data_IF_086886426010
#
_entry.id   IF_086886426010
#
_cell.length_a   1.000
_cell.length_b   1.000
_cell.length_c   1.000
_cell.angle_alpha   90.00
_cell.angle_beta   90.00
_cell.angle_gamma   90.00
#
_symmetry.space_group_name_H-M   'P 1'
#
loop_
_entity.id
_entity.type
_entity.pdbx_description
1 polymer ?
#
# COMPACT_ATOMS: atom_id res chain seq x y z
N UNK A 1 -33.71 -36.37 -16.97
CA UNK A 1 -33.48 -36.00 -15.67
C UNK A 1 -31.65 -34.94 -15.39
N UNK A 2 -32.06 -33.80 -15.54
CA UNK A 2 -30.72 -32.26 -15.62
C UNK A 2 -30.85 -31.93 -14.67
N UNK A 3 -29.84 -31.96 -13.91
CA UNK A 3 -29.29 -31.47 -12.64
C UNK A 3 -29.23 -30.25 -13.07
N UNK A 4 -29.67 -29.28 -12.48
CA UNK A 4 -29.61 -27.76 -13.04
C UNK A 4 -28.58 -27.60 -11.68
N UNK A 5 -27.03 -26.87 -12.53
CA UNK A 5 -26.13 -26.50 -11.74
C UNK A 5 -26.63 -24.99 -10.85
N UNK A 6 -26.57 -24.99 -9.78
CA UNK A 6 -26.71 -23.78 -8.65
C UNK A 6 -25.91 -22.92 -9.37
N UNK A 7 -26.26 -21.80 -9.84
CA UNK A 7 -25.39 -20.25 -9.60
C UNK A 7 -25.30 -19.85 -7.95
N UNK A 8 -23.98 -19.64 -7.82
CA UNK A 8 -23.74 -18.84 -6.64
C UNK A 8 -24.41 -17.18 -6.34
N UNK A 9 -25.22 -17.53 -4.86
CA UNK A 9 -25.45 -16.27 -4.71
C UNK A 9 -25.47 -14.65 -5.23
N UNK A 10 -25.71 -13.95 -6.00
CA UNK A 10 -24.87 -12.68 -6.05
C UNK A 10 -25.52 -12.20 -4.69
N UNK A 11 -24.24 -11.90 -4.26
CA UNK A 11 -23.63 -11.25 -2.90
C UNK A 11 -23.49 -9.75 -3.30
N UNK A 12 -24.87 -8.91 -2.46
CA UNK A 12 -24.33 -8.01 -2.58
C UNK A 12 -23.21 -6.57 -3.21
N UNK A 13 -23.04 -6.54 -4.27
CA UNK A 13 -21.95 -5.59 -4.68
C UNK A 13 -21.86 -4.35 -4.07
N UNK A 14 -20.66 -4.14 -3.71
CA UNK A 14 -20.34 -2.63 -3.33
C UNK A 14 -20.63 -1.80 -4.21
N UNK A 15 -21.35 -0.65 -3.99
CA UNK A 15 -22.20 0.67 -5.02
C UNK A 15 -21.07 0.94 -5.34
N UNK A 16 -20.91 1.12 -7.00
CA UNK A 16 -19.53 1.89 -7.28
C UNK A 16 -19.12 3.33 -7.14
N UNK A 17 -20.03 4.13 -6.11
CA UNK A 17 -19.56 5.07 -5.60
C UNK A 17 -19.53 5.29 -4.06
N UNK A 18 -18.98 4.01 -4.12
CA UNK A 18 -18.16 4.10 -2.41
C UNK A 18 -16.64 3.49 -2.48
N UNK A 19 -16.07 2.88 -3.98
CA UNK A 19 -14.96 2.62 -4.07
C UNK A 19 -13.57 4.28 -3.95
N UNK A 20 -13.12 4.31 -3.36
CA UNK A 20 -11.88 5.02 -3.84
C UNK A 20 -10.27 5.17 -3.18
N UNK A 21 -9.85 5.90 -4.02
CA UNK A 21 -8.10 5.76 -3.32
C UNK A 21 -8.04 7.63 -3.21
N UNK A 22 -6.90 7.21 -2.23
CA UNK A 22 -6.06 8.99 -2.38
C UNK A 22 -4.91 8.27 -1.87
N UNK A 23 -3.96 9.24 -2.55
CA UNK A 23 -2.51 8.72 -3.20
C UNK A 23 -1.57 9.91 -2.59
N UNK A 24 -0.67 9.62 -1.44
CA UNK A 24 0.62 10.86 -1.86
C UNK A 24 1.80 9.81 -1.79
N UNK A 25 2.49 10.50 -1.48
CA UNK A 25 4.14 10.02 -1.91
C UNK A 25 4.67 9.53 -0.37
N UNK A 26 4.16 9.48 0.88
CA UNK A 26 4.25 8.40 1.82
C UNK A 26 2.85 7.80 2.52
N UNK A 27 1.49 8.02 1.58
CA UNK A 27 0.52 7.27 2.27
C UNK A 27 -0.24 6.94 1.23
N UNK A 28 -0.89 6.18 1.32
CA UNK A 28 -1.97 5.23 0.68
C UNK A 28 -3.37 5.03 1.51
N UNK A 29 -4.57 5.64 1.18
CA UNK A 29 -5.87 4.89 1.57
C UNK A 29 -6.85 4.65 0.58
N UNK A 30 -6.97 3.08 0.35
CA UNK A 30 -7.51 2.78 -0.18
C UNK A 30 -9.19 1.84 -0.36
N UNK A 31 -9.75 2.29 -0.52
CA UNK A 31 -11.56 1.59 -0.17
C UNK A 31 -11.78 0.97 -1.67
N UNK A 32 -11.48 -0.47 -1.70
CA UNK A 32 -11.82 -1.22 -2.65
C UNK A 32 -12.15 -2.22 -2.48
N UNK A 33 -11.68 -3.02 -3.60
CA UNK A 33 -11.62 -4.85 -4.12
C UNK A 33 -10.21 -5.29 -3.26
N UNK A 34 -10.44 -6.45 -2.58
CA UNK A 34 -9.44 -6.97 -1.95
C UNK A 34 -8.83 -7.96 -2.92
N UNK A 35 -9.56 -8.48 -4.01
CA UNK A 35 -9.10 -9.35 -4.50
C UNK A 35 -9.03 -11.02 -4.39
N UNK A 36 -8.28 -12.29 -4.87
CA UNK A 36 -8.45 -13.25 -4.27
C UNK A 36 -7.15 -13.24 -3.27
N UNK A 37 -7.13 -14.18 -2.09
CA UNK A 37 -6.48 -14.81 -1.30
C UNK A 37 -5.29 -14.72 -2.02
N UNK A 38 -3.85 -14.10 -2.01
CA UNK A 38 -2.94 -14.33 -2.28
C UNK A 38 -1.67 -13.90 -1.35
N UNK A 39 -1.10 -14.60 -1.59
CA UNK A 39 0.55 -14.13 -0.04
C UNK A 39 1.19 -12.39 -0.78
N UNK A 40 1.56 -11.93 0.27
CA UNK A 40 1.41 -10.55 -0.51
C UNK A 40 2.89 -10.08 0.88
N UNK A 41 3.69 -9.51 0.39
CA UNK A 41 4.76 -8.47 1.57
C UNK A 41 4.92 -7.37 0.95
N UNK A 42 4.80 -5.85 1.61
CA UNK A 42 4.32 -4.90 1.18
C UNK A 42 5.45 -4.07 1.87
N UNK A 43 6.42 -3.14 1.82
CA UNK A 43 7.34 -2.16 2.24
C UNK A 43 6.84 -1.75 3.30
N UNK A 44 5.53 -0.73 3.18
CA UNK A 44 5.10 0.18 4.22
C UNK A 44 3.89 -0.83 5.41
N UNK A 45 3.45 0.05 6.49
CA UNK A 45 2.70 -0.85 7.41
C UNK A 45 1.50 -0.97 6.83
N UNK A 46 0.70 -1.93 6.89
CA UNK A 46 -0.63 -2.19 5.92
C UNK A 46 -1.42 -1.97 7.41
N UNK A 47 -2.23 -1.42 7.01
CA UNK A 47 -3.45 -1.47 8.20
C UNK A 47 -4.69 -1.98 7.54
N UNK A 48 -5.71 -2.30 7.77
CA UNK A 48 -6.83 -3.18 7.14
C UNK A 48 -7.99 -3.04 8.39
N UNK A 49 -8.39 -2.42 7.36
CA UNK A 49 -9.95 -2.45 8.17
C UNK A 49 -11.40 -2.79 7.74
N UNK A 50 -12.59 -3.61 8.48
CA UNK A 50 -13.73 -3.72 7.52
C UNK A 50 -14.21 -2.86 7.89
N UNK A 51 -15.24 -2.33 6.36
CA UNK A 51 -16.49 -1.41 6.86
C UNK A 51 -17.23 -1.91 7.52
N UNK A 52 -18.45 -0.95 8.25
CA UNK A 52 -19.66 -1.28 9.14
C UNK A 52 -20.25 -2.16 8.42
N UNK A 53 -20.86 -3.29 9.48
CA UNK A 53 -21.84 -3.71 8.97
C UNK A 53 -21.78 -4.91 8.63
N UNK A 54 -20.36 -5.38 8.10
CA UNK A 54 -20.04 -6.37 7.53
C UNK A 54 -18.97 -7.53 8.26
N UNK A 55 -18.85 -8.63 7.83
CA UNK A 55 -18.19 -9.90 8.57
C UNK A 55 -16.48 -9.31 8.54
N UNK A 56 -16.04 -9.62 9.80
CA UNK A 56 -14.33 -9.16 9.96
C UNK A 56 -13.28 -9.95 8.58
N UNK A 57 -12.22 -9.06 8.43
CA UNK A 57 -11.20 -9.41 7.82
C UNK A 57 -10.57 -10.78 8.36
N UNK A 58 -10.36 -11.35 7.63
CA UNK A 58 -8.93 -12.44 8.36
C UNK A 58 -7.94 -12.25 7.70
N UNK A 59 -7.30 -12.92 8.90
CA UNK A 59 -5.35 -12.53 8.26
C UNK A 59 -4.62 -13.97 8.75
N UNK A 60 -3.44 -14.84 7.77
CA UNK A 60 -2.73 -15.06 7.98
C UNK A 60 -1.51 -14.82 8.04
N UNK A 61 -0.56 -14.73 9.13
CA UNK A 61 0.83 -14.31 8.98
C UNK A 61 1.40 -15.27 8.69
N UNK A 62 2.57 -15.18 7.53
CA UNK A 62 3.56 -16.55 7.19
C UNK A 62 2.31 -17.85 7.28
N UNK A 63 3.11 -19.21 7.56
CA UNK A 63 2.41 -20.07 7.86
C UNK A 63 1.40 -20.27 9.15
N UNK A 64 1.12 -19.02 9.96
CA UNK A 64 0.46 -19.43 11.39
C UNK A 64 -1.39 -19.47 11.13
N UNK A 65 -1.93 -19.53 12.20
CA UNK A 65 -2.98 -19.82 11.91
C UNK A 65 -4.09 -18.41 11.74
N UNK A 66 -4.84 -18.63 10.78
CA UNK A 66 -5.82 -17.69 10.37
C UNK A 66 -6.30 -16.33 11.62
N UNK A 67 -6.18 -15.51 12.10
CA UNK A 67 -6.79 -14.71 12.93
C UNK A 67 -7.77 -14.47 12.14
N UNK A 68 -9.04 -13.22 12.81
CA UNK A 68 -10.25 -12.82 12.42
C UNK A 68 -10.49 -11.50 13.53
N UNK A 69 -10.59 -10.13 12.63
CA UNK A 69 -10.68 -9.56 13.72
C UNK A 69 -11.31 -8.04 12.48
N UNK A 70 -12.07 -6.67 13.25
CA UNK A 70 -12.19 -5.39 12.35
C UNK A 70 -11.16 -4.95 11.78
N UNK A 71 -9.74 -4.58 12.56
CA UNK A 71 -8.61 -3.83 12.09
C UNK A 71 -7.66 -5.30 12.38
N UNK A 72 -6.44 -5.21 11.19
CA UNK A 72 -5.55 -5.94 10.64
C UNK A 72 -4.28 -5.09 10.63
N UNK A 73 -2.60 -5.03 11.51
CA UNK A 73 -2.15 -4.41 11.08
C UNK A 73 -0.96 -5.48 10.88
N UNK A 74 -0.22 -5.35 9.94
CA UNK A 74 0.94 -5.83 9.26
C UNK A 74 2.23 -4.39 9.24
N UNK A 75 3.27 -5.11 10.01
CA UNK A 75 4.84 -4.19 9.74
C UNK A 75 4.98 -4.98 8.26
N UNK A 76 6.21 -3.59 7.88
CA UNK A 76 7.05 -4.09 6.33
C UNK A 76 7.49 -5.23 6.86
N UNK A 77 7.62 -5.89 5.31
CA UNK A 77 8.48 -7.02 5.07
C UNK A 77 7.47 -8.36 5.69
N UNK A 78 6.93 -8.40 5.97
CA UNK A 78 6.24 -9.36 6.53
C UNK A 78 4.63 -9.78 5.36
N UNK A 79 5.93 -11.48 5.09
CA UNK A 79 4.26 -11.85 4.53
C UNK A 79 2.96 -12.74 4.84
N UNK A 80 2.20 -12.09 4.56
CA UNK A 80 0.64 -12.42 4.80
C UNK A 80 -0.12 -12.82 3.93
N UNK A 81 -1.20 -13.39 3.80
CA UNK A 81 -2.39 -13.66 3.39
C UNK A 81 -3.88 -12.88 4.23
N UNK A 82 -4.82 -12.03 3.20
CA UNK A 82 -5.72 -11.37 3.71
C UNK A 82 -6.65 -11.48 2.49
N UNK A 83 -8.26 -11.92 3.67
CA UNK A 83 -9.11 -12.67 2.46
C UNK A 83 -10.29 -12.01 3.46
N UNK A 84 -11.60 -11.34 2.87
CA UNK A 84 -12.62 -10.94 2.96
C UNK A 84 -13.76 -11.32 2.52
N UNK A 85 -14.93 -11.62 3.08
CA UNK A 85 -15.96 -11.83 2.61
C UNK A 85 -16.76 -10.72 1.89
N UNK A 86 -16.88 -9.64 2.35
CA UNK A 86 -17.28 -8.25 1.73
C UNK A 86 -16.05 -7.88 0.48
N UNK A 87 -16.75 -7.59 -0.35
CA UNK A 87 -15.90 -6.95 -1.92
C UNK A 87 -15.45 -5.63 -1.22
N UNK A 88 -15.70 -4.77 -0.44
CA UNK A 88 -15.37 -3.54 0.19
C UNK A 88 -14.44 -4.09 1.03
N UNK A 89 -13.13 -3.30 1.55
CA UNK A 89 -12.17 -3.38 2.33
C UNK A 89 -11.74 -1.76 2.39
N UNK A 90 -11.07 -1.38 3.68
CA UNK A 90 -10.38 -0.52 3.75
C UNK A 90 -9.13 -0.82 3.74
N UNK A 91 -8.22 0.00 3.16
CA UNK A 91 -6.36 -0.35 3.78
C UNK A 91 -5.89 0.91 3.74
N UNK A 92 -4.73 1.21 4.49
CA UNK A 92 -4.08 2.07 4.82
C UNK A 92 -3.07 1.99 4.72
N UNK A 93 -1.90 2.44 4.04
CA UNK A 93 -0.60 1.87 3.82
C UNK A 93 0.27 3.30 3.90
N UNK A 94 1.23 3.20 5.08
CA UNK A 94 2.15 4.07 5.48
C UNK A 94 3.44 3.44 5.23
N UNK A 95 4.21 4.34 4.30
CA UNK A 95 5.76 4.39 4.35
C UNK A 95 6.38 3.82 5.45
N UNK A 96 7.18 2.61 5.19
CA UNK A 96 8.54 2.69 6.54
C UNK A 96 9.88 3.80 6.67
N UNK A 97 9.81 3.98 5.68
CA UNK A 97 10.59 5.09 5.89
C UNK A 97 10.17 6.65 6.20
N UNK A 98 9.05 6.82 6.44
CA UNK A 98 8.70 8.30 6.48
C UNK A 98 8.12 8.34 8.04
N UNK A 99 8.15 7.30 8.77
CA UNK A 99 7.34 7.17 10.02
C UNK A 99 8.58 6.57 11.60
N UNK A 100 8.52 6.99 12.42
CA UNK A 100 9.62 6.87 13.57
C UNK A 100 8.71 5.22 13.50
N UNK A 101 9.40 4.42 13.91
CA UNK A 101 8.60 3.17 14.01
C UNK A 101 8.40 2.99 15.71
N UNK A 102 9.50 3.64 16.56
CA UNK A 102 9.41 3.53 17.92
C UNK A 102 8.45 4.63 18.46
N UNK A 103 7.94 5.45 17.39
CA UNK A 103 6.74 6.79 17.89
C UNK A 103 5.41 5.79 17.31
N UNK A 104 5.38 5.24 16.05
CA UNK A 104 3.66 4.50 16.21
C UNK A 104 2.81 4.44 17.10
N UNK A 105 1.71 4.81 16.58
CA UNK A 105 0.11 4.24 17.76
C UNK A 105 0.43 2.70 18.20
N UNK A 106 0.05 2.61 19.34
CA UNK A 106 0.57 1.32 20.02
C UNK A 106 -0.21 0.04 19.28
N UNK A 107 -1.26 0.47 18.84
CA UNK A 107 -1.86 -0.37 17.67
C UNK A 107 -1.19 -0.61 16.33
N UNK A 108 -0.43 -0.21 16.43
CA UNK A 108 0.33 -0.16 14.98
C UNK A 108 1.85 -1.04 15.20
N UNK A 109 2.44 -1.07 16.86
CA UNK A 109 3.52 -1.76 17.65
C UNK A 109 2.64 -3.14 17.25
N UNK A 110 1.29 -3.68 16.93
CA UNK A 110 1.17 -5.22 16.55
C UNK A 110 1.54 -5.85 15.23
N UNK A 111 1.03 -7.15 15.11
CA UNK A 111 1.04 -7.80 13.70
C UNK A 111 -0.02 -8.96 13.83
N UNK A 112 -0.93 -9.15 13.10
CA UNK A 112 -1.94 -9.59 13.29
C UNK A 112 -3.59 -8.61 13.70
N UNK A 113 -4.61 -9.58 14.25
CA UNK A 113 -5.51 -8.55 14.62
C UNK A 113 -5.54 -7.73 16.14
N UNK A 114 -5.79 -6.62 15.97
CA UNK A 114 -5.57 -5.76 17.27
C UNK A 114 -7.31 -5.16 17.21
N UNK A 115 -7.40 -4.75 18.70
CA UNK A 115 -8.40 -4.25 19.47
C UNK A 115 -8.37 -2.71 19.28
N UNK A 116 -8.61 -1.91 18.55
CA UNK A 116 -8.90 -0.39 18.53
C UNK A 116 -9.81 0.42 18.31
N UNK A 117 -10.92 0.17 18.74
CA UNK A 117 -12.55 0.37 18.56
C UNK A 117 -12.45 1.97 17.70
N UNK A 118 -11.78 2.81 18.49
CA UNK A 118 -11.66 4.14 18.17
C UNK A 118 -11.10 4.39 16.83
N UNK A 119 -9.82 3.71 16.97
CA UNK A 119 -9.42 3.83 15.54
C UNK A 119 -10.11 3.59 14.25
N UNK A 120 -10.89 1.99 14.32
CA UNK A 120 -11.97 1.30 13.20
C UNK A 120 -12.82 2.54 12.56
N UNK A 121 -14.00 2.91 14.40
CA UNK A 121 -14.63 4.54 13.63
C UNK A 121 -14.11 5.24 13.13
N UNK A 122 -12.90 6.16 13.48
CA UNK A 122 -11.89 6.93 12.89
C UNK A 122 -12.15 6.95 11.42
N UNK A 123 -11.51 5.55 11.02
CA UNK A 123 -11.60 5.09 9.06
C UNK A 123 -12.74 5.25 8.90
N UNK A 124 -13.45 4.51 9.52
CA UNK A 124 -15.36 4.31 8.76
C UNK A 124 -15.87 5.95 8.61
N UNK A 125 -15.30 6.79 9.45
CA UNK A 125 -15.84 8.30 9.21
C UNK A 125 -15.42 8.99 8.01
N UNK A 126 -13.83 9.03 8.05
CA UNK A 126 -12.72 9.88 7.35
C UNK A 126 -13.38 8.65 5.84
N UNK A 127 -13.73 7.47 5.62
CA UNK A 127 -13.98 7.20 4.47
C UNK A 127 -15.57 8.33 4.06
N UNK A 128 -16.42 7.85 4.99
CA UNK A 128 -17.89 8.41 4.51
C UNK A 128 -17.66 9.97 4.15
N UNK A 129 -16.40 10.90 5.43
CA UNK A 129 -16.44 12.05 4.70
C UNK A 129 -15.54 12.17 3.13
N UNK A 130 -14.80 11.83 2.99
CA UNK A 130 -13.67 11.58 1.45
C UNK A 130 -14.42 11.20 0.30
N UNK A 131 -15.86 10.74 0.26
CA UNK A 131 -16.74 9.97 -0.44
C UNK A 131 -17.44 11.10 -0.27
N UNK A 132 -17.80 11.77 0.59
CA UNK A 132 -18.78 12.94 0.62
C UNK A 132 -17.90 14.22 -0.10
N UNK A 133 -16.75 14.14 -0.09
CA UNK A 133 -15.73 14.89 -0.42
C UNK A 133 -16.20 15.08 -2.35
N UNK A 134 -15.70 13.48 -2.65
CA UNK A 134 -15.69 13.47 -4.01
C UNK A 134 -16.78 13.77 -4.53
N UNK A 135 -17.59 13.49 -4.56
CA UNK A 135 -19.17 13.26 -4.91
C UNK A 135 -19.59 14.62 -5.31
N UNK A 136 -18.55 16.01 -3.98
CA UNK A 136 -18.46 17.18 -4.82
C UNK A 136 -17.95 17.83 -6.00
N UNK A 137 -16.44 17.04 -6.04
CA UNK A 137 -16.00 17.04 -7.22
C UNK A 137 -14.52 17.70 -6.57
N UNK A 138 -14.81 17.55 -4.91
CA UNK A 138 -13.54 18.40 -4.75
C UNK A 138 -12.22 17.23 -4.64
N UNK A 139 -11.11 18.28 -4.73
CA UNK A 139 -9.82 17.41 -4.52
C UNK A 139 -9.65 17.25 -2.93
N UNK A 140 -8.13 16.24 -2.63
CA UNK A 140 -7.78 16.30 -1.52
C UNK A 140 -6.72 16.52 -0.56
N UNK A 141 -5.86 17.41 -1.78
CA UNK A 141 -5.27 18.77 -1.57
C UNK A 141 -5.04 19.20 -0.32
N UNK A 142 -6.44 19.44 0.22
CA UNK A 142 -6.32 20.10 1.37
C UNK A 142 -6.81 19.27 2.67
N UNK A 143 -6.49 18.39 2.90
CA UNK A 143 -6.84 16.89 3.50
C UNK A 143 -5.45 16.93 3.85
N UNK A 144 -5.06 16.89 5.80
CA UNK A 144 -3.83 15.91 6.06
C UNK A 144 -4.02 14.87 6.35
N UNK A 145 -4.03 13.65 5.68
CA UNK A 145 -3.87 12.40 5.69
C UNK A 145 -3.87 11.92 7.23
N UNK A 146 -2.49 12.59 7.92
CA UNK A 146 -2.37 11.54 9.20
C UNK A 146 -3.25 12.24 10.19
N UNK A 147 -3.67 13.24 10.05
CA UNK A 147 -4.74 13.87 11.33
C UNK A 147 -6.15 13.58 10.93
N UNK A 148 -6.42 13.27 9.43
CA UNK A 148 -7.75 12.57 9.34
C UNK A 148 -8.00 11.07 9.58
N UNK A 149 -6.67 10.06 9.29
CA UNK A 149 -7.24 8.98 10.20
C UNK A 149 -6.23 8.17 10.95
N UNK A 150 -5.39 9.49 11.64
CA UNK A 150 -4.76 9.17 12.77
C UNK A 150 -5.08 9.73 14.36
N UNK A 151 -5.58 11.12 13.58
CA UNK A 151 -5.87 12.50 14.65
C UNK A 151 -4.89 13.32 15.08
N UNK A 152 -3.45 12.86 14.40
CA UNK A 152 -2.26 13.60 14.55
C UNK A 152 -1.50 13.26 13.44
N UNK A 153 -0.46 14.43 13.28
CA UNK A 153 0.98 13.87 12.53
C UNK A 153 1.30 12.89 12.77
N UNK A 154 1.55 11.72 12.17
CA UNK A 154 2.72 10.61 12.02
C UNK A 154 4.28 11.05 12.76
N UNK A 155 4.89 10.76 13.71
CA UNK A 155 6.35 11.39 13.70
C UNK A 155 6.84 10.66 12.62
N UNK A 156 7.87 12.35 12.64
CA UNK A 156 8.73 11.61 11.00
C UNK A 156 9.94 10.95 11.68
N UNK A 157 10.21 9.67 10.76
CA UNK A 157 11.64 9.20 11.07
C UNK A 157 12.59 9.96 10.91
N UNK A 158 14.11 10.30 11.66
CA UNK A 158 15.22 10.44 11.72
C UNK A 158 16.01 9.87 10.70
N UNK A 159 16.35 10.15 9.70
CA UNK A 159 17.38 9.13 8.99
C UNK A 159 18.74 9.97 8.81
N UNK A 160 19.84 9.08 8.49
CA UNK A 160 21.27 9.43 8.71
C UNK A 160 20.95 10.45 7.08
N UNK A 161 21.39 11.38 6.95
CA UNK A 161 21.49 12.42 5.74
C UNK A 161 22.36 11.89 4.34
N UNK A 162 23.10 10.77 4.84
CA UNK A 162 23.31 10.08 3.64
C UNK A 162 22.41 8.97 3.10
N UNK A 163 21.84 8.47 3.94
CA UNK A 163 20.77 7.35 3.53
C UNK A 163 19.35 7.90 2.52
N UNK A 164 19.31 9.12 4.00
CA UNK A 164 17.78 9.90 3.29
C UNK A 164 18.03 10.39 1.64
N UNK A 165 19.37 10.71 1.56
CA UNK A 165 19.60 11.30 -0.10
C UNK A 165 19.60 10.17 -1.01
N UNK A 166 20.28 9.05 -0.80
CA UNK A 166 19.63 7.82 -1.49
C UNK A 166 18.34 7.76 -1.59
N UNK A 167 17.69 7.40 -0.58
CA UNK A 167 16.44 7.18 -0.70
C UNK A 167 15.12 8.31 -1.48
N UNK A 168 15.55 9.64 -1.07
CA UNK A 168 15.13 10.51 -2.20
C UNK A 168 15.47 9.96 -3.93
N UNK A 169 16.41 9.76 -4.22
CA UNK A 169 16.77 9.76 -5.31
C UNK A 169 16.25 8.47 -5.67
N UNK A 170 15.94 7.80 -4.89
CA UNK A 170 15.30 6.02 -5.50
C UNK A 170 13.64 6.40 -5.55
N UNK A 171 13.29 7.25 -4.92
CA UNK A 171 12.24 7.87 -4.24
C UNK A 171 11.41 8.86 -5.90
N UNK A 172 12.41 9.43 -6.26
CA UNK A 172 12.22 10.12 -7.14
C UNK A 172 11.98 9.53 -9.26
N UNK A 173 13.05 8.56 -8.83
CA UNK A 173 13.40 7.64 -9.88
C UNK A 173 13.62 6.05 -9.52
N UNK A 174 12.30 5.66 -9.33
CA UNK A 174 12.64 4.36 -8.78
C UNK A 174 12.84 3.34 -10.20
N UNK A 175 12.90 3.32 -11.18
CA UNK A 175 13.13 2.71 -12.58
C UNK A 175 14.72 2.81 -12.81
N UNK A 176 15.26 4.05 -12.33
CA UNK A 176 16.81 4.11 -12.48
C UNK A 176 17.46 3.03 -12.31
N UNK A 177 18.91 2.41 -13.21
CA UNK A 177 19.56 1.31 -13.17
C UNK A 177 20.88 1.58 -11.69
N UNK A 178 20.27 1.94 -10.96
CA UNK A 178 21.54 2.53 -9.66
C UNK A 178 21.39 1.12 -9.52
N UNK A 179 22.88 0.62 -9.35
CA UNK A 179 22.98 -0.61 -8.36
C UNK A 179 23.40 -0.03 -7.03
N UNK A 180 23.21 -0.64 -6.29
CA UNK A 180 24.46 -0.54 -4.33
C UNK A 180 25.77 0.22 -4.45
N UNK A 181 26.32 -0.25 -5.31
CA UNK A 181 27.61 -0.08 -4.91
C UNK A 181 27.56 1.68 -5.91
N UNK A 182 26.82 2.21 -6.45
CA UNK A 182 26.62 3.40 -7.51
C UNK A 182 26.15 4.17 -6.04
N UNK A 183 25.05 3.75 -5.25
CA UNK A 183 24.61 4.17 -4.10
C UNK A 183 25.31 4.53 -3.07
N UNK A 184 26.35 3.61 -2.82
CA UNK A 184 27.19 3.54 -1.53
C UNK A 184 28.07 4.44 -2.34
N UNK A 185 28.59 4.62 -3.05
CA UNK A 185 29.53 5.61 -4.27
C UNK A 185 28.95 7.22 -4.03
N UNK A 186 28.15 7.16 -4.32
CA UNK A 186 27.28 8.56 -4.38
C UNK A 186 27.10 9.52 -2.50
N UNK A 187 27.31 8.35 -1.72
CA UNK A 187 27.53 8.97 -0.25
C UNK A 187 29.01 8.65 0.29
N UNK A 188 29.76 8.15 -0.21
CA UNK A 188 31.25 8.08 0.32
C UNK A 188 31.26 6.99 1.40
N UNK A 189 30.28 6.04 1.00
CA UNK A 189 30.65 4.85 1.62
C UNK A 189 30.93 3.73 1.06
N UNK A 190 31.95 2.83 1.94
CA UNK A 190 32.04 1.23 1.24
C UNK A 190 30.79 0.69 1.17
N UNK A 191 30.65 -0.27 0.57
CA UNK A 191 29.91 -1.38 0.01
C UNK A 191 28.61 -1.50 1.25
N UNK A 192 29.47 -2.64 2.23
CA UNK A 192 29.32 -3.14 3.24
C UNK A 192 28.49 -2.26 4.46
N UNK A 193 29.45 -1.26 4.31
CA UNK A 193 28.72 0.16 5.60
C UNK A 193 27.45 0.57 5.03
N UNK A 194 27.31 0.78 3.99
CA UNK A 194 26.36 1.26 3.07
C UNK A 194 25.06 0.04 3.53
N UNK A 195 24.90 -1.18 2.67
CA UNK A 195 24.02 -1.81 3.07
C UNK A 195 23.42 -2.14 4.73
N UNK A 196 24.46 -2.08 5.34
CA UNK A 196 23.97 -2.14 7.06
C UNK A 196 23.89 -0.82 7.74
N UNK A 197 23.94 0.24 6.97
CA UNK A 197 23.23 1.40 7.67
C UNK A 197 22.46 1.53 6.82
N UNK A 198 21.74 1.69 5.50
CA UNK A 198 20.53 1.49 5.14
C UNK A 198 19.63 0.42 5.56
N UNK A 199 19.76 -0.97 5.92
CA UNK A 199 19.28 -1.82 6.42
C UNK A 199 18.63 -1.33 7.90
N UNK A 200 19.82 -1.08 8.70
CA UNK A 200 19.41 0.25 10.38
C UNK A 200 18.50 1.60 9.97
N UNK A 201 19.02 2.50 8.93
CA UNK A 201 18.09 3.65 8.90
C UNK A 201 16.33 3.39 8.51
N UNK A 202 16.53 2.25 7.79
CA UNK A 202 15.24 1.47 6.96
C UNK A 202 14.31 0.42 7.45
N UNK A 203 14.51 -0.12 8.50
CA UNK A 203 14.42 -1.15 8.85
C UNK A 203 14.24 -2.44 7.33
N UNK A 204 14.88 -2.42 6.02
CA UNK A 204 14.79 -2.89 5.16
C UNK A 204 16.15 -3.43 4.70
N UNK A 205 16.24 -4.55 3.69
CA UNK A 205 17.31 -4.98 2.70
C UNK A 205 17.47 -3.58 1.64
N UNK A 206 18.35 -3.37 0.98
CA UNK A 206 18.24 -2.13 -0.17
C UNK A 206 17.32 -2.83 -1.15
N UNK A 207 17.79 -3.94 -1.19
CA UNK A 207 17.36 -4.65 -2.52
C UNK A 207 15.62 -4.75 -2.56
N UNK A 208 15.07 -5.44 -1.36
CA UNK A 208 13.96 -5.44 -0.81
C UNK A 208 13.23 -3.98 -0.88
N UNK A 209 13.57 -2.51 -0.72
CA UNK A 209 13.39 -1.05 -0.76
C UNK A 209 12.86 -1.15 -2.46
N UNK A 210 14.34 -1.32 -2.88
CA UNK A 210 14.12 -0.94 -4.31
C UNK A 210 12.56 -1.36 -5.03
N UNK A 211 12.77 -2.78 -4.62
CA UNK A 211 11.57 -3.73 -5.41
C UNK A 211 10.32 -3.29 -4.80
N UNK A 212 10.11 -2.52 -3.91
CA UNK A 212 8.91 -2.26 -2.97
C UNK A 212 8.43 -0.68 -4.33
N UNK A 213 10.04 -0.13 -3.97
CA UNK A 213 9.46 1.37 -4.89
C UNK A 213 9.01 1.33 -6.17
N UNK A 214 10.01 0.52 -6.76
CA UNK A 214 9.44 -0.12 -8.28
C UNK A 214 7.61 -0.75 -8.09
N UNK A 215 7.34 -1.25 -7.51
CA UNK A 215 6.24 -2.29 -7.71
C UNK A 215 4.86 -0.52 -7.32
N UNK A 216 5.19 -0.22 -6.16
CA UNK A 216 5.05 0.95 -5.70
C UNK A 216 4.82 2.18 -6.53
N UNK A 217 5.27 2.35 -7.82
CA UNK A 217 5.31 3.36 -9.09
C UNK A 217 4.36 2.94 -9.83
N UNK A 218 3.80 1.52 -9.74
CA UNK A 218 2.37 0.90 -10.37
C UNK A 218 1.28 1.75 -10.23
N UNK A 219 0.82 2.51 -9.05
CA UNK A 219 0.07 3.22 -8.90
C UNK A 219 -0.02 4.66 -9.34
N UNK A 220 1.03 5.20 -9.77
CA UNK A 220 0.99 6.42 -10.97
C UNK A 220 0.11 5.98 -12.29
N UNK A 221 0.61 4.86 -12.63
CA UNK A 221 -0.42 4.81 -13.81
C UNK A 221 -1.79 4.21 -13.59
N UNK A 222 -2.72 3.98 -12.62
CA UNK A 222 -3.58 3.47 -12.37
C UNK A 222 -5.11 4.51 -13.39
N UNK A 223 -4.47 6.24 -13.82
CA UNK A 223 -5.21 6.61 -14.84
C UNK A 223 -5.10 6.78 -15.94
N UNK A 224 -3.47 5.83 -16.32
CA UNK A 224 -3.32 5.93 -17.46
C UNK A 224 -3.21 4.90 -18.66
N UNK A 225 -4.22 5.21 -19.77
CA UNK A 225 -4.84 4.29 -21.09
C UNK A 225 -2.93 3.82 -21.78
N UNK A 226 -2.69 2.81 -21.19
CA UNK A 226 -1.32 2.28 -21.07
C UNK A 226 -0.98 1.06 -20.85
N UNK A 227 -0.07 0.89 -21.69
CA UNK A 227 0.23 -1.49 -21.98
C UNK A 227 0.98 -1.48 -21.31
N UNK A 228 0.62 -2.98 -20.09
CA UNK A 228 1.92 -3.54 -19.12
C UNK A 228 3.16 -3.73 -19.59
N UNK A 229 3.17 -3.68 -20.66
CA UNK A 229 4.70 -3.80 -20.85
C UNK A 229 5.61 -2.19 -21.06
N UNK A 230 4.55 -1.12 -21.41
CA UNK A 230 4.89 0.15 -21.44
C UNK A 230 5.16 0.22 -19.74
N UNK A 231 4.48 0.19 -18.55
CA UNK A 231 4.40 0.21 -17.59
C UNK A 231 5.55 -0.49 -16.45
N UNK A 232 5.43 -1.61 -17.23
CA UNK A 232 6.85 -2.20 -16.90
C UNK A 232 8.44 -1.48 -16.96
N UNK A 233 8.24 -1.04 -18.16
CA UNK A 233 9.46 -0.65 -18.88
C UNK A 233 9.68 0.82 -18.12
N UNK A 234 8.96 1.57 -17.82
CA UNK A 234 8.74 2.92 -17.34
C UNK A 234 9.19 2.77 -15.90
N UNK A 235 8.72 1.84 -15.06
CA UNK A 235 8.98 1.21 -13.45
C UNK A 235 10.18 0.37 -13.48
N UNK A 236 10.96 0.08 -14.58
CA UNK A 236 12.28 -0.40 -14.63
C UNK A 236 12.45 -1.61 -14.48
N UNK A 237 11.32 -2.35 -15.06
CA UNK A 237 11.75 -3.94 -15.05
C UNK A 237 11.48 -4.36 -16.61
N UNK A 238 12.25 -5.33 -16.93
CA UNK A 238 13.09 -6.06 -17.72
C UNK A 238 11.97 -6.21 -18.67
N UNK A 239 11.19 -6.87 -18.22
CA UNK A 239 9.82 -7.14 -19.32
C UNK A 239 8.71 -7.64 -18.28
N UNK A 240 7.04 -7.03 -19.18
CA UNK A 240 6.08 -7.46 -18.52
C UNK A 240 5.94 -8.86 -17.66
N UNK A 241 6.56 -9.86 -17.45
CA UNK A 241 6.42 -11.05 -17.16
C UNK A 241 7.09 -11.09 -15.67
N UNK A 242 8.24 -10.58 -15.95
CA UNK A 242 9.15 -9.94 -14.23
C UNK A 242 8.19 -8.92 -13.28
N UNK A 243 7.96 -7.64 -14.18
CA UNK A 243 7.04 -6.92 -13.57
C UNK A 243 5.13 -7.73 -12.67
N UNK A 244 4.80 -8.18 -13.52
CA UNK A 244 3.77 -9.03 -13.25
C UNK A 244 4.31 -9.97 -11.77
N UNK A 245 5.27 -10.64 -11.96
CA UNK A 245 5.79 -11.30 -10.53
C UNK A 245 5.72 -10.59 -9.49
N UNK A 246 6.73 -9.43 -9.67
CA UNK A 246 6.53 -8.38 -8.83
C UNK A 246 5.94 -8.27 -8.00
N UNK A 247 4.22 -7.66 -9.29
CA UNK A 247 3.28 -6.73 -8.79
C UNK A 247 2.39 -7.64 -7.88
N UNK A 248 2.38 -9.32 -7.95
CA UNK A 248 1.93 -10.26 -7.38
C UNK A 248 2.46 -10.66 -5.76
N UNK A 249 3.83 -10.74 -6.13
CA UNK A 249 4.37 -10.76 -4.78
C UNK A 249 4.21 -9.58 -3.45
N UNK A 250 3.84 -8.18 -4.29
CA UNK A 250 3.69 -7.07 -2.89
C UNK A 250 2.45 -6.96 -2.67
N UNK A 251 1.48 -7.23 -3.81
CA UNK A 251 0.07 -6.78 -3.77
C UNK A 251 -0.59 -7.99 -2.98
N UNK A 252 -0.33 -9.22 -3.93
CA UNK A 252 -0.80 -10.31 -3.60
C UNK A 252 -2.17 -10.19 -5.09
N UNK A 253 -1.77 -9.45 -6.08
CA UNK A 253 -2.75 -9.32 -6.63
C UNK A 253 -2.31 -9.31 -8.65
N UNK A 254 -2.66 -9.40 -9.63
CA UNK A 254 -2.20 -8.95 -11.19
C UNK A 254 -2.21 -7.83 -11.31
N UNK A 255 -1.31 -7.28 -11.96
CA UNK A 255 -0.96 -5.63 -12.51
C UNK A 255 -2.87 -5.50 -13.07
N UNK A 256 -3.08 -6.21 -14.12
CA UNK A 256 -4.36 -6.17 -14.83
C UNK A 256 -5.50 -6.21 -14.02
N UNK A 257 -5.59 -6.62 -12.79
CA UNK A 257 -6.79 -6.68 -11.90
C UNK A 257 -6.69 -5.35 -10.94
N UNK A 258 -5.12 -4.54 -10.46
CA UNK A 258 -4.88 -3.45 -9.89
C UNK A 258 -5.87 -2.35 -11.31
N UNK A 259 -4.84 -2.33 -12.17
CA UNK A 259 -5.26 -1.45 -13.52
C UNK A 259 -7.01 -1.55 -13.66
N UNK A 260 -7.63 -2.40 -13.67
CA UNK A 260 -8.78 -2.52 -13.98
C UNK A 260 -9.78 -2.14 -12.80
N UNK A 261 -9.54 -2.60 -11.40
CA UNK A 261 -10.19 -2.22 -10.61
C UNK A 261 -10.02 -0.86 -10.17
N UNK A 262 -8.61 -0.13 -10.39
CA UNK A 262 -8.60 1.62 -10.50
C UNK A 262 -9.58 2.09 -11.23
N UNK A 263 -9.52 1.59 -12.00
CA UNK A 263 -10.33 2.50 -13.57
C UNK A 263 -11.85 3.10 -12.81
N UNK A 264 -12.37 2.16 -11.66
CA UNK A 264 -13.58 2.01 -11.35
C UNK A 264 -13.68 2.88 -9.64
N UNK A 265 -12.52 3.67 -9.34
CA UNK A 265 -12.17 4.26 -8.03
C UNK A 265 -12.31 6.00 -8.43
N UNK A 266 -12.87 6.71 -7.88
CA UNK A 266 -12.36 7.74 -7.27
C UNK A 266 -11.03 8.18 -6.95
N UNK A 267 -10.11 8.29 -7.79
CA UNK A 267 -8.59 8.62 -7.44
C UNK A 267 -8.25 10.34 -7.31
N UNK A 268 -8.06 10.18 -6.05
CA UNK A 268 -7.30 11.60 -5.68
C UNK A 268 -6.02 11.36 -5.21
N UNK A 269 -5.20 12.10 -6.01
CA UNK A 269 -3.28 12.30 -6.32
C UNK A 269 -3.33 13.66 -5.59
N UNK A 270 -2.11 13.72 -4.51
CA UNK A 270 -1.80 15.05 -3.66
C UNK A 270 -1.03 15.73 -4.95
N UNK A 271 -1.37 17.04 -5.06
CA UNK A 271 -0.55 18.02 -5.97
C UNK A 271 1.08 17.61 -6.19
N UNK A 272 1.98 17.64 -6.78
CA UNK A 272 2.69 17.71 -6.68
C UNK A 272 3.88 16.40 -6.06
N UNK A 273 3.16 15.12 -5.93
CA UNK A 273 4.03 14.00 -5.21
C UNK A 273 4.79 13.42 -6.30
N UNK A 274 3.99 13.36 -7.64
CA UNK A 274 4.48 12.53 -8.61
C UNK A 274 4.77 13.51 -10.31
N UNK A 275 5.61 14.80 -9.66
CA UNK A 275 5.81 15.04 -10.99
C UNK A 275 6.76 14.40 -11.89
N UNK A 276 6.56 14.35 -13.34
CA UNK A 276 7.42 13.59 -14.18
C UNK A 276 8.38 14.72 -14.55
#
# INVERSE_FOLDING_TARGET
>A
MQRAIDAPPETGGARQGERLMWLTPQRVFYAGLLGAAAERTMGGHGVYVSPAGVPPIRIRIGGGAWQTGELIVVPPQVPHHVESRHPLIFNLLVESESVDPARLPDFMQHCGTVDAPAFVRRVRDAHAHLLAASGRGTDFDGFDFDALFFGEALAPRALDARIRKVIDALVADPAAPTSAEDCAASVHLSFSRFLHLFKQETGMAFRAFRAWKRARSLLRYVRQTTTLTDIALDTGYPDSTHFSHSIRQVYGLKPSDILAGSRRLALHDAAGGFRH
#
